data_IF_491225404342
#
_entry.id   IF_491225404342
#
_cell.length_a   1.000
_cell.length_b   1.000
_cell.length_c   1.000
_cell.angle_alpha   90.00
_cell.angle_beta   90.00
_cell.angle_gamma   90.00
#
_symmetry.space_group_name_H-M   'P 1'
#
loop_
_entity.id
_entity.type
_entity.pdbx_description
1 polymer ?
#
# COMPACT_ATOMS: atom_id res chain seq x y z
N UNK A 1 -48.14 5.59 -34.38
CA UNK A 1 -47.46 4.99 -33.95
C UNK A 1 -46.75 4.76 -32.26
N UNK A 2 -46.95 4.08 -31.83
CA UNK A 2 -46.69 3.92 -29.76
C UNK A 2 -46.24 3.20 -29.54
N UNK A 3 -44.68 2.75 -29.96
CA UNK A 3 -44.17 1.66 -28.79
C UNK A 3 -42.51 1.89 -28.81
N UNK A 4 -42.13 1.60 -28.14
CA UNK A 4 -42.27 1.05 -26.54
C UNK A 4 -40.84 1.68 -25.65
N UNK A 5 -41.14 2.12 -24.22
CA UNK A 5 -40.29 2.28 -23.65
C UNK A 5 -39.59 1.22 -22.83
N UNK A 6 -38.50 0.64 -23.19
CA UNK A 6 -37.76 -0.58 -22.57
C UNK A 6 -37.62 0.20 -20.65
N UNK A 7 -38.61 -0.35 -19.93
CA UNK A 7 -38.10 -0.10 -18.36
C UNK A 7 -37.74 -1.86 -18.26
N UNK A 8 -35.84 -1.12 -18.55
CA UNK A 8 -34.85 -2.07 -18.06
C UNK A 8 -35.29 -2.40 -16.10
N UNK A 9 -36.39 -3.22 -15.78
CA UNK A 9 -36.32 -3.09 -14.05
C UNK A 9 -34.79 -3.30 -13.76
N UNK A 10 -34.49 -2.64 -12.72
CA UNK A 10 -33.73 -3.20 -11.55
C UNK A 10 -33.95 -4.32 -10.71
N UNK A 11 -33.63 -5.54 -10.74
CA UNK A 11 -33.23 -6.47 -9.43
C UNK A 11 -32.18 -6.09 -8.62
N UNK A 12 -32.67 -5.29 -7.76
CA UNK A 12 -32.11 -4.90 -6.37
C UNK A 12 -31.94 -6.07 -5.50
N UNK A 13 -31.63 -6.86 -5.53
CA UNK A 13 -31.77 -8.25 -4.31
C UNK A 13 -30.65 -7.57 -3.52
N UNK A 14 -31.31 -7.22 -1.55
CA UNK A 14 -30.80 -7.14 -0.84
C UNK A 14 -29.36 -7.84 -0.40
N UNK A 15 -29.15 -9.20 -0.94
CA UNK A 15 -28.01 -10.12 -0.62
C UNK A 15 -27.03 -9.46 -1.79
N UNK A 16 -27.24 -8.28 -2.69
CA UNK A 16 -25.55 -8.00 -3.59
C UNK A 16 -25.28 -7.06 -2.80
N UNK A 17 -25.49 -5.92 -1.89
CA UNK A 17 -25.28 -4.97 -1.47
C UNK A 17 -24.29 -5.42 -0.37
N UNK A 18 -23.75 -6.45 0.25
CA UNK A 18 -23.26 -6.93 1.53
C UNK A 18 -21.82 -7.45 0.83
N UNK A 19 -21.60 -7.92 0.08
CA UNK A 19 -20.39 -8.52 -0.85
C UNK A 19 -19.42 -7.65 -1.43
N UNK A 20 -20.38 -6.27 -1.80
CA UNK A 20 -19.41 -5.45 -2.43
C UNK A 20 -18.52 -4.35 -1.66
N UNK A 21 -18.69 -4.69 0.01
CA UNK A 21 -17.92 -3.69 1.05
C UNK A 21 -16.76 -4.35 1.31
N UNK A 22 -16.12 -5.15 1.41
CA UNK A 22 -14.86 -5.64 1.51
C UNK A 22 -13.31 -5.59 1.23
N UNK A 23 -12.78 -4.74 0.50
CA UNK A 23 -11.77 -4.18 0.11
C UNK A 23 -11.43 -2.92 0.19
N UNK A 24 -12.17 -2.23 1.48
CA UNK A 24 -11.79 -0.89 2.01
C UNK A 24 -11.39 -0.73 3.36
N UNK A 25 -11.17 -1.85 3.68
CA UNK A 25 -10.85 -2.11 5.67
C UNK A 25 -9.37 -2.32 5.81
N UNK A 26 -8.66 -1.01 5.15
CA UNK A 26 -7.09 -1.24 5.06
C UNK A 26 -6.45 0.19 4.33
N UNK A 27 -7.39 0.92 3.99
CA UNK A 27 -6.58 2.63 3.66
C UNK A 27 -6.94 2.81 5.03
N UNK A 28 -4.98 3.05 5.81
CA UNK A 28 -4.45 4.29 6.49
C UNK A 28 -5.02 5.27 5.49
N UNK A 29 -5.49 5.94 5.01
CA UNK A 29 -4.94 7.20 4.98
C UNK A 29 -4.01 7.97 5.64
N UNK A 30 -2.97 7.72 5.20
CA UNK A 30 -2.07 8.36 5.14
C UNK A 30 -2.30 9.44 4.35
N UNK A 31 -1.96 10.72 5.17
CA UNK A 31 -2.44 12.12 4.43
C UNK A 31 -1.57 12.47 3.35
N UNK A 32 -2.47 12.92 2.37
CA UNK A 32 -1.51 13.81 1.12
C UNK A 32 -0.32 14.50 0.77
N UNK A 33 0.19 14.50 1.93
CA UNK A 33 0.84 15.19 2.36
C UNK A 33 2.44 14.59 2.80
N UNK A 34 2.45 13.62 3.56
CA UNK A 34 3.50 12.81 4.07
C UNK A 34 4.08 11.28 3.92
N UNK A 35 4.48 11.65 2.40
CA UNK A 35 4.49 9.82 1.51
C UNK A 35 6.30 10.07 2.37
N UNK A 36 6.62 9.17 2.98
CA UNK A 36 7.81 8.34 3.80
C UNK A 36 8.95 7.43 2.65
N UNK A 37 8.53 7.35 2.08
CA UNK A 37 9.01 6.88 1.34
C UNK A 37 8.65 6.73 -0.62
N UNK A 38 9.88 7.27 -1.46
CA UNK A 38 9.92 6.83 -2.96
C UNK A 38 10.91 6.18 -3.36
N UNK A 39 10.19 6.15 -4.87
CA UNK A 39 11.05 5.17 -5.69
C UNK A 39 12.79 6.14 -5.62
N UNK A 40 13.60 5.37 -5.62
CA UNK A 40 15.09 5.66 -5.60
C UNK A 40 15.74 6.33 -4.58
N UNK A 41 14.68 6.47 -3.17
CA UNK A 41 15.11 6.47 -2.15
C UNK A 41 15.96 5.87 -1.16
N UNK A 42 17.11 6.22 -0.27
CA UNK A 42 17.60 5.50 0.16
C UNK A 42 17.26 4.69 1.52
N UNK A 43 17.02 3.76 2.38
CA UNK A 43 16.31 3.44 3.71
C UNK A 43 17.41 2.25 4.28
N UNK A 44 17.82 2.98 5.62
CA UNK A 44 18.27 1.90 6.23
C UNK A 44 17.59 1.33 7.18
N UNK A 45 17.58 -0.18 7.27
CA UNK A 45 16.92 -1.15 8.48
C UNK A 45 17.28 -0.42 9.69
N UNK A 46 16.73 -1.23 10.57
CA UNK A 46 17.05 -1.01 12.07
C UNK A 46 17.69 -2.09 12.63
N UNK A 47 19.05 -1.60 13.54
CA UNK A 47 20.08 -2.68 13.41
C UNK A 47 19.17 -3.99 14.40
N UNK A 48 18.11 -3.67 15.51
CA UNK A 48 17.77 -4.45 15.86
C UNK A 48 16.85 -5.38 14.76
N UNK A 49 16.51 -5.31 13.46
CA UNK A 49 15.98 -6.14 12.37
C UNK A 49 17.14 -6.90 11.63
N UNK A 50 18.35 -6.47 11.99
CA UNK A 50 19.65 -6.94 10.99
C UNK A 50 20.68 -6.72 11.83
N UNK A 51 20.59 -7.15 12.93
CA UNK A 51 22.17 -7.48 14.11
C UNK A 51 23.27 -8.26 13.44
N UNK A 52 24.13 -7.84 13.62
CA UNK A 52 25.72 -8.36 12.87
C UNK A 52 25.87 -7.21 11.65
N UNK A 53 25.14 -6.63 11.18
CA UNK A 53 25.26 -5.91 9.66
C UNK A 53 25.76 -4.52 10.46
N UNK A 54 26.52 -4.28 9.15
CA UNK A 54 27.17 -2.47 9.49
C UNK A 54 25.82 -1.68 8.90
N UNK A 55 26.06 -0.68 9.12
CA UNK A 55 24.89 0.74 8.29
C UNK A 55 24.75 0.52 6.92
N UNK A 56 25.89 0.42 6.13
CA UNK A 56 25.77 0.36 4.83
C UNK A 56 25.55 -1.15 4.22
N UNK A 57 25.56 -2.18 4.95
CA UNK A 57 24.64 -3.42 4.74
C UNK A 57 23.38 -3.26 4.91
N UNK A 58 23.11 -2.23 5.54
CA UNK A 58 21.55 -1.88 6.02
C UNK A 58 20.87 -1.17 5.44
N UNK A 59 21.34 -0.39 4.39
CA UNK A 59 21.02 0.47 3.54
C UNK A 59 21.08 0.18 1.91
N UNK A 60 19.27 0.23 1.50
CA UNK A 60 18.22 -0.34 0.42
C UNK A 60 17.98 0.88 -0.13
N UNK A 61 17.51 0.23 -1.43
CA UNK A 61 17.78 1.75 -2.19
C UNK A 61 15.68 0.94 -2.48
N UNK A 62 14.82 1.88 -2.28
CA UNK A 62 13.47 1.76 -2.46
C UNK A 62 13.21 1.55 -4.28
N UNK A 63 12.57 0.00 -4.57
CA UNK A 63 12.03 -0.06 -5.74
C UNK A 63 10.87 0.75 -6.01
N UNK A 64 9.82 0.64 -5.45
CA UNK A 64 8.39 0.87 -5.29
C UNK A 64 7.68 1.31 -4.11
N UNK A 65 6.73 2.11 -3.45
CA UNK A 65 5.59 2.42 -2.51
C UNK A 65 4.60 1.98 -3.07
N UNK A 66 3.96 0.69 -2.26
CA UNK A 66 2.89 0.09 -2.51
C UNK A 66 1.54 0.72 -2.16
N UNK A 67 0.35 0.26 -2.71
CA UNK A 67 -0.88 1.10 -2.40
C UNK A 67 -1.43 0.53 -0.71
N UNK A 68 -0.43 -0.43 -0.35
CA UNK A 68 -0.48 -0.74 0.82
C UNK A 68 0.35 0.28 2.53
N UNK A 69 1.16 1.21 1.37
CA UNK A 69 1.63 1.99 2.31
C UNK A 69 2.92 1.24 2.81
N UNK A 70 3.58 0.04 2.35
CA UNK A 70 4.69 -0.13 2.72
C UNK A 70 5.80 -0.18 1.26
N UNK A 71 7.20 -0.43 1.24
CA UNK A 71 8.29 -0.66 0.35
C UNK A 71 8.21 -1.83 -0.22
N UNK A 72 9.10 -2.11 -1.71
CA UNK A 72 9.63 -2.91 -2.21
C UNK A 72 10.83 -2.60 -2.22
N UNK A 73 12.00 -3.17 -2.44
CA UNK A 73 13.45 -2.72 -2.28
C UNK A 73 14.31 -3.39 -3.41
N UNK A 74 15.23 -2.74 -3.43
CA UNK A 74 16.46 -3.60 -4.57
C UNK A 74 17.23 -4.54 -3.77
N UNK A 75 17.16 -5.95 -4.10
CA UNK A 75 18.56 -6.37 -3.77
C UNK A 75 17.36 -6.95 -1.91
N UNK A 76 16.53 -6.90 -1.07
CA UNK A 76 15.61 -7.19 -0.25
C UNK A 76 14.09 -8.01 -0.73
N UNK A 77 14.04 -9.02 -0.11
CA UNK A 77 13.24 -9.54 -0.44
C UNK A 77 11.88 -9.27 0.10
N UNK A 78 10.47 -9.06 -0.29
CA UNK A 78 9.27 -8.77 0.49
C UNK A 78 8.90 -7.43 0.77
N UNK A 79 8.03 -7.29 1.06
CA UNK A 79 7.69 -5.73 1.75
C UNK A 79 7.83 -5.42 3.19
N UNK A 80 8.07 -3.73 3.03
CA UNK A 80 8.59 -3.72 4.24
C UNK A 80 8.09 -2.22 4.79
N UNK A 81 7.63 -2.16 6.31
CA UNK A 81 6.58 -1.05 6.67
C UNK A 81 7.97 -0.19 7.24
N UNK A 82 7.11 1.33 7.22
CA UNK A 82 8.49 2.51 7.47
C UNK A 82 8.35 2.29 9.01
N UNK A 83 8.16 1.90 9.79
CA UNK A 83 8.74 1.30 11.35
C UNK A 83 9.68 0.86 11.01
N UNK A 84 10.06 -0.53 10.41
CA UNK A 84 11.24 -0.96 10.15
C UNK A 84 12.94 0.05 9.59
N UNK A 85 12.18 0.96 9.36
CA UNK A 85 13.78 1.47 9.07
C UNK A 85 14.06 2.86 10.25
N UNK A 86 15.46 3.09 10.19
CA UNK A 86 15.77 4.41 10.65
C UNK A 86 15.07 6.00 10.36
N UNK A 87 14.61 6.47 11.23
CA UNK A 87 13.89 7.86 10.64
C UNK A 87 14.54 8.39 9.86
N UNK A 88 14.36 9.02 8.92
CA UNK A 88 14.93 10.07 7.98
C UNK A 88 14.97 11.60 8.72
N UNK A 89 16.00 12.12 9.21
CA UNK A 89 16.09 13.14 9.66
C UNK A 89 16.16 14.13 8.96
#
# INVERSE_FOLDING_TARGET
>A
MIGGLALAAGAVGAAGVYLIRKNKAGQARERPGDVWARPGMMVTFRAELMPGREREERTFRVKELLPSGRVSLHGADGEHAAREFEPVS
#
